data_IF_799252623007
#
_entry.id   IF_799252623007
#
_cell.length_a   1.000
_cell.length_b   1.000
_cell.length_c   1.000
_cell.angle_alpha   90.00
_cell.angle_beta   90.00
_cell.angle_gamma   90.00
#
_symmetry.space_group_name_H-M   'P 1'
#
loop_
_entity.id
_entity.type
_entity.pdbx_description
1 polymer ?
#
# COMPACT_ATOMS: atom_id res chain seq x y z
N UNK A 1 1.28 -12.70 1.37
CA UNK A 1 -0.13 -12.27 1.65
C UNK A 1 -0.44 -12.89 -0.09
N UNK A 2 -1.57 -13.56 -0.28
CA UNK A 2 -2.03 -14.22 -1.51
C UNK A 2 -3.11 -12.75 -2.42
N UNK A 3 -3.02 -13.80 -3.55
CA UNK A 3 -3.90 -12.37 -4.85
C UNK A 3 -5.20 -12.31 -3.90
N UNK A 4 -5.65 -13.12 -3.20
CA UNK A 4 -6.97 -12.86 -2.57
C UNK A 4 -7.03 -12.11 -1.83
N UNK A 5 -6.06 -11.86 -0.95
CA UNK A 5 -5.98 -11.62 0.28
C UNK A 5 -5.88 -9.81 -0.42
N UNK A 6 -4.98 -9.52 -1.03
CA UNK A 6 -4.72 -8.48 -1.64
C UNK A 6 -5.31 -7.44 -1.81
N UNK A 7 -6.29 -8.42 -2.67
CA UNK A 7 -7.68 -8.15 -3.57
C UNK A 7 -9.14 -7.42 -3.03
N UNK A 8 -9.01 -8.55 -1.36
CA UNK A 8 -9.48 -7.50 -0.62
C UNK A 8 -9.75 -6.25 -0.30
N UNK A 9 -7.95 -6.22 0.57
CA UNK A 9 -7.77 -5.20 1.00
C UNK A 9 -8.26 -3.80 0.13
N UNK A 10 -7.34 -3.89 -1.03
CA UNK A 10 -7.95 -3.18 -2.61
C UNK A 10 -8.82 -2.79 -2.54
N UNK A 11 -10.13 -3.59 -2.49
CA UNK A 11 -11.49 -3.44 -2.89
C UNK A 11 -11.69 -2.14 -1.57
N UNK A 12 -11.35 -2.64 -0.53
CA UNK A 12 -11.53 -0.95 0.28
C UNK A 12 -11.30 0.75 -0.53
N UNK A 13 -9.99 0.68 -1.07
CA UNK A 13 -9.27 1.54 -2.37
C UNK A 13 -10.75 1.87 -3.26
N UNK A 14 -11.95 2.98 -3.04
CA UNK A 14 -12.78 3.38 -4.29
C UNK A 14 -11.11 4.18 -5.10
N UNK A 15 -12.07 4.31 -6.19
CA UNK A 15 -11.10 5.16 -7.63
C UNK A 15 -10.32 6.28 -7.40
N UNK A 16 -8.86 5.53 -6.61
CA UNK A 16 -7.82 6.17 -6.36
C UNK A 16 -7.91 6.66 -4.27
N UNK A 17 -9.01 5.93 -3.89
CA UNK A 17 -9.00 5.86 -1.74
C UNK A 17 -7.61 5.92 -1.69
N UNK A 18 -7.63 6.28 -0.31
CA UNK A 18 -6.43 6.12 0.52
C UNK A 18 -6.96 5.18 1.38
N UNK A 19 -6.38 4.02 1.54
CA UNK A 19 -6.14 2.92 2.92
C UNK A 19 -5.98 3.45 3.80
N UNK A 20 -6.82 3.90 5.47
CA UNK A 20 -6.88 4.60 6.12
C UNK A 20 -5.83 3.33 6.86
N UNK A 21 -5.07 3.79 8.07
CA UNK A 21 -4.20 2.50 9.21
C UNK A 21 -5.24 1.48 9.64
N UNK A 22 -6.48 1.66 9.63
CA UNK A 22 -7.28 0.94 10.68
C UNK A 22 -7.86 0.07 9.25
N UNK A 23 -8.00 0.62 8.31
CA UNK A 23 -8.63 -0.69 6.76
C UNK A 23 -6.96 -1.61 6.68
N UNK A 24 -6.38 -1.07 6.80
CA UNK A 24 -5.31 -2.06 6.99
C UNK A 24 -4.72 -3.03 8.16
N UNK A 25 -4.85 -2.58 9.25
CA UNK A 25 -5.00 -3.40 10.45
C UNK A 25 -5.99 -4.35 10.16
N UNK A 26 -7.29 -4.16 9.76
CA UNK A 26 -8.66 -4.96 9.97
C UNK A 26 -8.36 -6.20 9.11
N UNK A 27 -7.66 -5.92 7.75
CA UNK A 27 -7.69 -6.48 6.80
C UNK A 27 -5.83 -7.80 7.30
N UNK A 28 -4.77 -6.67 7.77
CA UNK A 28 -3.67 -7.47 8.24
C UNK A 28 -4.16 -8.79 9.56
N UNK A 29 -4.98 -8.20 10.35
CA UNK A 29 -5.28 -9.27 11.65
C UNK A 29 -6.02 -10.90 10.88
N UNK A 30 -6.76 -10.76 9.75
CA UNK A 30 -7.25 -11.93 9.01
C UNK A 30 -6.31 -12.63 8.50
N UNK A 31 -5.02 -12.31 8.37
CA UNK A 31 -4.28 -12.74 7.29
C UNK A 31 -3.00 -13.44 8.46
N UNK A 32 -3.00 -15.29 8.19
CA UNK A 32 -1.91 -15.34 9.14
C UNK A 32 -0.43 -15.24 9.05
N UNK A 33 -0.24 -15.26 10.09
CA UNK A 33 1.50 -14.14 10.44
C UNK A 33 2.70 -14.80 9.31
N UNK A 34 2.66 -15.91 9.39
CA UNK A 34 3.44 -16.55 8.14
C UNK A 34 3.25 -16.28 6.79
N UNK A 35 1.99 -15.90 6.12
CA UNK A 35 1.76 -15.45 5.17
C UNK A 35 2.41 -13.79 4.78
N UNK A 36 2.96 -13.26 5.85
CA UNK A 36 2.96 -11.42 5.75
C UNK A 36 4.11 -11.48 5.83
N UNK A 37 5.45 -10.72 5.13
CA UNK A 37 6.62 -10.25 5.19
C UNK A 37 6.64 -8.95 4.98
N UNK A 38 7.47 -8.43 5.73
CA UNK A 38 7.41 -6.73 6.05
C UNK A 38 8.77 -6.32 5.26
N UNK A 39 9.21 -5.68 4.28
CA UNK A 39 10.49 -5.18 3.18
C UNK A 39 10.81 -3.83 4.03
N UNK A 40 11.70 -3.98 4.29
CA UNK A 40 12.16 -2.77 4.59
C UNK A 40 12.67 -2.12 3.43
N UNK A 41 12.41 -1.16 3.10
CA UNK A 41 13.09 -0.24 1.57
C UNK A 41 13.94 0.29 2.10
N UNK A 42 15.24 0.13 1.33
CA UNK A 42 16.50 1.41 2.09
C UNK A 42 16.30 2.81 1.63
N UNK A 43 15.33 3.09 0.53
CA UNK A 43 15.26 4.30 0.54
C UNK A 43 14.16 4.85 0.92
N UNK A 44 13.45 4.56 2.16
CA UNK A 44 12.20 5.06 3.25
C UNK A 44 12.79 5.52 4.19
N UNK A 45 13.83 5.75 3.96
CA UNK A 45 14.29 7.45 5.15
C UNK A 45 13.14 8.59 5.02
N UNK A 46 12.15 8.62 5.37
CA UNK A 46 11.54 9.74 5.76
C UNK A 46 12.31 10.73 6.11
N UNK A 47 13.38 11.34 5.20
CA UNK A 47 14.16 12.31 4.86
C UNK A 47 13.60 13.30 3.48
N UNK A 48 13.35 14.17 4.04
CA UNK A 48 12.30 15.00 2.74
C UNK A 48 12.54 14.54 1.43
N UNK A 49 11.96 14.91 0.18
CA UNK A 49 11.90 14.99 -0.67
C UNK A 49 11.90 13.95 -2.03
N UNK A 50 11.37 13.06 -2.16
CA UNK A 50 10.76 12.30 -3.23
C UNK A 50 9.97 13.39 -3.85
N UNK A 51 10.61 13.83 -4.85
CA UNK A 51 9.66 14.95 -5.68
C UNK A 51 9.67 13.80 -6.89
N UNK A 52 8.51 13.77 -7.21
CA UNK A 52 7.86 12.64 -8.25
C UNK A 52 7.80 13.33 -9.13
N UNK A 53 8.06 13.30 -10.03
CA UNK A 53 8.23 13.86 -11.56
C UNK A 53 6.96 14.03 -12.33
N UNK A 54 6.44 14.60 -12.21
CA UNK A 54 4.80 14.90 -13.05
C UNK A 54 5.04 13.92 -14.73
N UNK A 55 4.41 13.39 -14.79
CA UNK A 55 3.91 12.83 -16.62
C UNK A 55 3.89 13.89 -17.00
N UNK A 56 4.41 14.51 -17.80
CA UNK A 56 4.23 15.28 -19.42
C UNK A 56 2.64 15.11 -19.60
N UNK A 57 2.42 16.76 -20.43
CA UNK A 57 0.93 16.33 -20.87
C UNK A 57 0.93 16.19 -22.48
N UNK A 58 0.46 15.53 -22.87
CA UNK A 58 1.03 15.51 -24.89
C UNK A 58 -0.28 16.43 -25.06
N UNK A 59 0.58 17.78 -26.36
CA UNK A 59 -0.59 18.67 -26.77
C UNK A 59 -1.17 18.02 -28.17
#
# INVERSE_FOLDING_TARGET
MTKQEANRLLSRCKDGGVLEFKDVARELVQIPVNRVAVYNNPTTTCSGSTLLHTIPEEF
#
